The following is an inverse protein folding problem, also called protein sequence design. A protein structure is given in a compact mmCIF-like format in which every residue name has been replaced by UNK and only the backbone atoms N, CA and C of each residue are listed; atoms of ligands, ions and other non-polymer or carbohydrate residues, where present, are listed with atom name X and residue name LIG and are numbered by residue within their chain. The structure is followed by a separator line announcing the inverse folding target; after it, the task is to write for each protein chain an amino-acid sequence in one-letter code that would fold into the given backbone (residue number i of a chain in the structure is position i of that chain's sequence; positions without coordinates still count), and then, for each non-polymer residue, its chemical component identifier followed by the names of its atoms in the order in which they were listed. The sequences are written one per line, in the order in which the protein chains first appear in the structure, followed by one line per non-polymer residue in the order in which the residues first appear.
data_IF_054725766908
#
_entry.id   IF_054725766908
#
_cell.length_a   1.000
_cell.length_b   1.000
_cell.length_c   1.000
_cell.angle_alpha   90.00
_cell.angle_beta   90.00
_cell.angle_gamma   90.00
#
_symmetry.space_group_name_H-M   'P 1'
#
loop_
_entity.id
_entity.type
_entity.pdbx_description
1 polymer ?
#
# COMPACT_ATOMS: atom_id res chain seq x y z
N UNK A 1 15.65 -10.47 -10.84
CA UNK A 1 15.25 -9.90 -9.40
C UNK A 1 13.98 -9.59 -8.78
N UNK A 2 13.97 -10.68 -7.29
CA UNK A 2 12.73 -10.91 -7.09
C UNK A 2 12.11 -9.48 -6.41
N UNK A 3 11.07 -9.23 -6.13
CA UNK A 3 10.40 -8.17 -5.45
C UNK A 3 9.28 -9.19 -4.79
N UNK A 4 9.23 -8.58 -3.61
CA UNK A 4 7.63 -8.71 -3.04
C UNK A 4 6.37 -9.46 -3.69
N UNK A 5 6.35 -8.78 -4.77
CA UNK A 5 5.44 -9.31 -5.98
C UNK A 5 5.39 -10.08 -6.70
N UNK A 6 6.81 -10.81 -7.02
CA UNK A 6 7.17 -12.09 -7.38
C UNK A 6 6.41 -13.29 -5.97
N UNK A 7 6.82 -13.43 -4.98
CA UNK A 7 6.33 -13.84 -4.63
C UNK A 7 5.15 -14.61 -3.86
N UNK A 8 4.17 -13.18 -4.23
CA UNK A 8 2.38 -13.07 -4.70
C UNK A 8 2.09 -13.54 -5.97
N UNK A 9 2.81 -13.32 -7.04
CA UNK A 9 2.61 -14.18 -8.31
C UNK A 9 2.59 -15.27 -8.74
N UNK A 10 4.19 -16.10 -7.77
CA UNK A 10 4.53 -16.96 -7.87
C UNK A 10 3.33 -18.33 -7.00
N UNK A 11 3.05 -17.45 -6.01
CA UNK A 11 2.19 -18.11 -4.76
C UNK A 11 0.45 -18.07 -5.61
N UNK A 12 0.61 -16.69 -6.23
CA UNK A 12 -1.01 -17.56 -6.76
C UNK A 12 -1.30 -18.36 -8.09
N UNK A 13 0.13 -18.38 -8.59
CA UNK A 13 -0.17 -19.48 -9.54
C UNK A 13 -0.01 -20.61 -9.51
N UNK A 14 0.77 -21.28 -8.28
CA UNK A 14 0.72 -22.07 -7.80
C UNK A 14 -0.45 -22.31 -6.65
N UNK A 15 -0.63 -22.06 -5.88
CA UNK A 15 -1.92 -22.30 -5.10
C UNK A 15 -2.77 -21.18 -4.88
N UNK A 16 -4.09 -20.58 -6.57
CA UNK A 16 -4.66 -20.15 -6.82
C UNK A 16 -5.66 -20.14 -5.33
N UNK A 17 -6.58 -21.25 -5.07
CA UNK A 17 -7.31 -21.40 -4.30
C UNK A 17 -7.28 -21.61 -2.71
N UNK A 18 -6.08 -21.48 -2.12
CA UNK A 18 -5.13 -21.73 -1.26
C UNK A 18 -5.72 -19.98 -0.50
N UNK A 19 -6.06 -20.46 0.75
CA UNK A 19 -6.40 -19.18 1.89
C UNK A 19 -5.05 -18.13 2.28
N UNK A 20 -5.15 -17.07 1.40
CA UNK A 20 -3.81 -16.32 2.05
C UNK A 20 -3.69 -15.87 3.20
N UNK A 21 -5.19 -14.97 3.51
CA UNK A 21 -4.78 -14.53 5.04
C UNK A 21 -6.52 -14.42 5.21
N UNK A 22 -6.53 -14.24 6.48
CA UNK A 22 -7.78 -14.87 7.18
C UNK A 22 -8.11 -12.98 7.98
N UNK A 23 -9.19 -12.56 8.27
CA UNK A 23 -9.66 -11.82 8.84
C UNK A 23 -10.60 -11.45 9.75
N UNK A 24 -11.42 -10.33 10.27
CA UNK A 24 -12.86 -10.60 11.38
C UNK A 24 -13.89 -10.86 10.24
N UNK A 25 -14.02 -10.39 9.15
CA UNK A 25 -14.36 -9.79 7.81
C UNK A 25 -14.65 -10.96 6.42
N UNK A 26 -13.59 -11.96 6.98
CA UNK A 26 -13.83 -13.72 6.31
C UNK A 26 -12.31 -13.81 5.77
N UNK A 27 -12.49 -14.52 4.56
CA UNK A 27 -10.91 -15.02 4.07
C UNK A 27 -10.85 -14.45 2.77
N UNK A 28 -9.61 -14.08 2.30
CA UNK A 28 -9.23 -13.87 0.93
C UNK A 28 -8.27 -15.35 0.14
N UNK A 29 -8.08 -15.60 -1.02
CA UNK A 29 -7.34 -16.32 -1.34
C UNK A 29 -6.50 -15.90 -2.10
N UNK A 30 -5.40 -16.96 -2.49
CA UNK A 30 -4.11 -15.84 -3.01
C UNK A 30 -4.60 -15.07 -4.51
N UNK A 31 -5.33 -16.08 -5.25
CA UNK A 31 -6.06 -15.64 -6.78
C UNK A 31 -7.05 -14.14 -6.70
N UNK A 32 -7.63 -14.14 -5.29
CA UNK A 32 -8.50 -13.12 -4.81
C UNK A 32 -7.65 -11.73 -4.48
N UNK A 33 -6.43 -12.15 -3.89
CA UNK A 33 -5.58 -11.05 -3.22
C UNK A 33 -4.96 -10.50 -4.56
N UNK A 34 -4.67 -11.21 -5.51
CA UNK A 34 -3.61 -11.22 -6.39
C UNK A 34 -5.16 -10.17 -7.81
N UNK A 35 -5.95 -10.29 -7.45
CA UNK A 35 -6.78 -9.72 -8.67
C UNK A 35 -7.35 -8.57 -7.78
N UNK A 36 -7.83 -8.58 -6.92
CA UNK A 36 -7.95 -7.41 -6.09
C UNK A 36 -6.73 -6.32 -6.12
N UNK A 37 -5.25 -6.71 -5.65
CA UNK A 37 -4.31 -5.52 -5.88
C UNK A 37 -3.95 -5.01 -7.05
N UNK A 38 -4.22 -5.37 -8.27
CA UNK A 38 -3.60 -5.15 -9.57
C UNK A 38 -4.83 -4.72 -10.12
N UNK A 39 -5.86 -4.72 -9.75
CA UNK A 39 -7.32 -4.01 -10.28
C UNK A 39 -7.58 -2.13 -9.44
N UNK A 40 -7.03 -2.34 -8.37
CA UNK A 40 -6.79 -1.36 -7.52
C UNK A 40 -5.20 -0.50 -7.67
N UNK A 41 -3.97 -1.30 -8.34
CA UNK A 41 -2.99 -1.06 -9.06
C UNK A 41 -2.99 -0.39 -10.32
N UNK A 42 -4.26 -0.21 -10.89
CA UNK A 42 -4.54 0.27 -12.02
C UNK A 42 -4.91 1.15 -11.95
N UNK A 43 -5.57 1.77 -11.36
CA UNK A 43 -6.83 2.73 -10.92
C UNK A 43 -5.81 3.96 -10.24
N UNK A 44 -5.04 3.45 -9.28
CA UNK A 44 -3.76 3.99 -8.55
C UNK A 44 -2.57 4.38 -9.45
N UNK A 45 -2.66 3.97 -10.89
CA UNK A 45 -0.94 3.83 -11.45
C UNK A 45 -1.09 5.39 -12.57
N UNK A 46 -2.77 5.88 -12.83
CA UNK A 46 -3.05 7.14 -12.91
C UNK A 46 -2.98 8.25 -12.36
N UNK A 47 -2.84 8.10 -10.99
CA UNK A 47 -2.45 9.45 -9.75
C UNK A 47 -1.18 9.21 -9.24
N UNK A 48 -0.43 7.86 -9.57
CA UNK A 48 0.59 7.57 -8.72
C UNK A 48 1.82 7.66 -9.42
N UNK A 49 2.97 8.29 -9.72
CA UNK A 49 3.92 8.34 -9.91
C UNK A 49 5.25 7.18 -9.50
N UNK A 50 6.33 5.99 -10.11
CA UNK A 50 6.86 5.26 -9.43
C UNK A 50 8.04 6.33 -8.09
N UNK A 51 8.02 5.32 -7.38
CA UNK A 51 8.77 5.66 -6.32
C UNK A 51 8.37 6.87 -5.43
N UNK A 52 6.95 6.82 -5.20
CA UNK A 52 6.03 8.25 -4.33
C UNK A 52 5.35 7.54 -3.58
N UNK A 53 5.66 8.05 -2.32
CA UNK A 53 5.00 7.23 -0.96
C UNK A 53 3.66 7.06 -1.07
N UNK A 54 2.87 6.29 -0.29
CA UNK A 54 1.54 6.23 -0.10
C UNK A 54 0.77 6.48 1.31
N UNK A 55 0.13 7.08 2.21
CA UNK A 55 -0.30 6.87 3.05
C UNK A 55 -1.45 5.79 3.24
N UNK A 56 -1.56 4.87 4.09
CA UNK A 56 -2.58 3.90 4.11
C UNK A 56 -3.34 4.32 5.85
N UNK A 57 -4.15 4.87 5.52
CA UNK A 57 -4.76 5.21 6.99
C UNK A 57 -6.13 4.14 7.43
N UNK A 58 -5.77 3.05 7.40
CA UNK A 58 -6.55 1.86 8.10
C UNK A 58 -5.91 0.74 8.92
N UNK A 59 -6.71 -0.02 9.76
CA UNK A 59 -6.38 -0.94 10.17
C UNK A 59 -6.00 -1.97 9.63
N UNK A 60 -5.42 -3.27 10.19
CA UNK A 60 -5.28 -4.15 10.42
C UNK A 60 -6.01 -5.47 9.38
N UNK A 61 -6.16 -5.50 8.11
CA UNK A 61 -7.15 -6.38 7.78
C UNK A 61 -7.20 -7.02 6.15
N UNK A 62 -7.55 -7.53 5.34
CA UNK A 62 -7.25 -8.14 4.13
C UNK A 62 -7.71 -6.67 2.91
N UNK A 63 -8.43 -5.70 3.24
CA UNK A 63 -8.08 -4.75 2.52
C UNK A 63 -6.99 -4.09 2.65
N UNK A 64 -6.18 -3.53 3.44
CA UNK A 64 -4.97 -3.25 4.13
C UNK A 64 -4.14 -4.23 3.51
N UNK A 65 -3.90 -5.19 3.41
CA UNK A 65 -3.13 -6.20 2.60
C UNK A 65 -2.97 -6.10 1.09
N UNK A 66 -4.22 -5.66 1.10
CA UNK A 66 -5.11 -5.66 -0.85
C UNK A 66 -4.38 -4.34 -1.15
N UNK A 67 -4.20 -3.39 -0.78
CA UNK A 67 -4.01 -1.74 -0.72
C UNK A 67 -2.08 -1.75 -0.71
N UNK A 68 -1.68 -2.68 0.01
CA UNK A 68 -0.54 -2.71 0.28
C UNK A 68 0.31 -3.26 -1.04
N UNK A 69 -0.25 -4.73 -1.66
CA UNK A 69 0.28 -4.66 -2.64
C UNK A 69 -0.34 -4.18 -3.87
N UNK A 70 -1.30 -3.36 -3.88
CA UNK A 70 -1.67 -2.36 -4.93
C UNK A 70 -0.38 -1.22 -5.43
N UNK A 71 -0.85 -0.83 -3.95
CA UNK A 71 0.88 0.41 -4.16
C UNK A 71 1.96 0.16 -4.82
N UNK A 72 2.31 -1.17 -4.41
CA UNK A 72 3.56 -1.82 -5.02
C UNK A 72 3.49 -2.06 -6.44
N UNK A 73 2.20 -2.39 -6.76
CA UNK A 73 2.22 -3.00 -8.36
C UNK A 73 2.25 -1.79 -8.64
N UNK A 74 1.57 -0.66 -8.79
CA UNK A 74 1.67 0.82 -9.11
C UNK A 74 3.42 1.35 -8.94
N UNK A 75 4.32 0.85 -8.55
CA UNK A 75 5.09 1.37 -8.77
C UNK A 75 5.80 2.30 -7.48
N UNK A 76 4.50 2.59 -6.16
CA UNK A 76 5.13 3.21 -5.51
C UNK A 76 5.81 2.39 -4.03
N UNK A 77 5.63 3.27 -2.84
CA UNK A 77 5.88 2.66 -1.59
C UNK A 77 5.10 2.95 -0.67
N UNK A 78 4.70 2.23 0.29
CA UNK A 78 3.67 2.38 1.44
C UNK A 78 3.74 2.95 3.06
N UNK A 79 3.18 3.80 3.49
CA UNK A 79 2.97 3.10 5.15
C UNK A 79 1.96 3.74 6.10
N UNK A 80 1.54 2.58 6.69
CA UNK A 80 0.33 2.31 7.47
C UNK A 80 0.52 2.89 8.68
N UNK A 81 -0.87 3.62 8.59
CA UNK A 81 -0.82 4.36 9.98
C UNK A 81 -2.08 4.23 10.71
N UNK A 82 -2.33 4.36 11.60
CA UNK A 82 -3.70 3.60 12.18
C UNK A 82 -4.05 5.11 12.90
N UNK A 83 -5.71 4.64 12.32
CA UNK A 83 -6.55 5.50 12.47
C UNK A 83 -6.86 5.76 13.71
N UNK A 84 -6.46 5.56 15.12
CA UNK A 84 -6.58 5.36 15.88
C UNK A 84 -5.24 6.41 17.11
N UNK A 85 -3.67 6.78 16.11
CA UNK A 85 -2.98 7.78 16.77
C UNK A 85 -3.57 9.41 16.90
N UNK A 86 -3.49 10.52 17.69
CA UNK A 86 -3.88 11.47 17.42
C UNK A 86 -3.12 12.24 16.30
N UNK A 87 -4.51 12.96 16.08
CA UNK A 87 -3.92 13.73 14.35
C UNK A 87 -2.77 14.36 14.50
N UNK A 88 -2.24 15.03 15.58
CA UNK A 88 -1.11 15.68 15.57
C UNK A 88 -0.15 14.96 14.83
N UNK A 89 0.07 13.53 15.89
CA UNK A 89 0.80 12.44 15.35
C UNK A 89 1.25 12.16 13.99
N UNK A 90 0.10 11.79 13.01
CA UNK A 90 -0.49 11.36 11.81
C UNK A 90 -0.19 12.83 10.83
N UNK A 91 -0.36 13.93 11.39
CA UNK A 91 0.53 15.14 10.60
C UNK A 91 2.37 15.31 10.43
N UNK A 92 2.49 15.07 11.47
CA UNK A 92 3.91 14.63 11.83
C UNK A 92 4.84 13.70 10.96
N UNK A 93 4.00 12.42 11.08
CA UNK A 93 4.45 11.54 10.26
C UNK A 93 4.56 11.65 8.65
N UNK A 94 3.00 12.38 8.21
CA UNK A 94 3.14 12.88 6.61
C UNK A 94 3.97 13.56 6.49
N UNK A 95 4.55 15.20 7.15
CA UNK A 95 5.49 15.29 6.91
C UNK A 95 6.86 15.13 6.89
N UNK A 96 6.93 14.41 8.10
CA UNK A 96 8.56 12.94 7.77
C UNK A 96 8.27 12.04 6.45
N UNK A 97 7.28 11.72 5.78
CA UNK A 97 6.88 10.54 4.72
C UNK A 97 6.95 11.45 3.98
N UNK A 98 6.56 12.79 3.51
CA UNK A 98 6.09 13.40 2.24
C UNK A 98 5.51 12.24 1.16
N UNK A 99 4.50 11.74 1.77
CA UNK A 99 3.22 11.44 0.71
C UNK A 99 3.27 11.96 -0.27
N UNK A 100 2.86 11.76 -1.17
CA UNK A 100 1.82 11.93 -2.49
C UNK A 100 0.64 11.52 -2.54
N UNK A 101 -0.02 10.66 -1.84
CA UNK A 101 -1.39 10.31 -1.83
C UNK A 101 -1.47 9.77 -0.12
N UNK A 102 -2.88 9.60 0.31
CA UNK A 102 -3.61 8.77 1.22
C UNK A 102 -4.89 7.90 0.25
N UNK A 103 -4.34 7.02 1.50
CA UNK A 103 -5.70 5.88 0.95
C UNK A 103 -6.55 5.84 2.16
N UNK A 104 -7.83 5.78 2.34
CA UNK A 104 -9.00 5.92 3.35
C UNK A 104 -9.72 4.80 2.96
N UNK A 105 -10.32 3.98 3.59
CA UNK A 105 -12.03 3.60 3.58
C UNK A 105 -12.78 4.18 3.58
N UNK A 106 -13.97 4.19 3.39
CA UNK A 106 -15.20 5.07 2.80
C UNK A 106 -15.60 5.73 4.65
N UNK A 107 -15.50 4.85 5.48
CA UNK A 107 -15.46 5.38 7.00
C UNK A 107 -14.60 6.30 7.15
N UNK A 108 -13.54 6.07 7.27
CA UNK A 108 -12.57 7.24 7.49
C UNK A 108 -12.36 8.09 6.24
N UNK A 109 -12.82 8.22 5.14
CA UNK A 109 -12.74 9.05 4.05
C UNK A 109 -12.55 10.55 4.65
N UNK A 110 -13.86 10.96 5.33
CA UNK A 110 -13.83 12.59 5.69
C UNK A 110 -12.69 12.76 6.63
N UNK A 111 -12.82 12.37 7.62
CA UNK A 111 -11.72 12.57 8.83
C UNK A 111 -10.23 12.28 8.20
N UNK A 112 -9.70 11.50 7.17
CA UNK A 112 -8.29 11.47 6.55
C UNK A 112 -8.39 12.66 5.92
N UNK A 113 -9.58 13.41 5.42
CA UNK A 113 -9.44 14.32 4.39
C UNK A 113 -8.98 15.93 5.23
N UNK A 114 -9.63 15.87 6.50
CA UNK A 114 -9.74 17.25 7.65
C UNK A 114 -8.03 16.85 7.89
N UNK A 115 -7.58 15.53 8.11
CA UNK A 115 -6.04 15.14 8.82
C UNK A 115 -4.99 15.91 8.13
N UNK A 116 -5.31 15.40 6.29
CA UNK A 116 -4.48 15.18 5.42
C UNK A 116 -4.76 16.10 4.08
N UNK A 117 -4.63 18.14 4.66
CA UNK A 117 -5.91 18.69 3.75
C UNK A 117 -4.90 19.46 2.55
N UNK A 118 -3.68 19.26 2.31
CA UNK A 118 -2.27 19.48 2.10
C UNK A 118 -2.17 17.80 0.78
N UNK A 119 -2.60 17.00 1.18
CA UNK A 119 -2.47 15.61 0.48
C UNK A 119 -3.99 15.05 -0.14
N UNK A 120 -3.75 14.62 -1.44
CA UNK A 120 -4.94 14.14 -1.91
C UNK A 120 -5.50 12.96 -1.21
N UNK A 121 -6.52 12.43 -1.13
CA UNK A 121 -7.17 11.56 -0.53
C UNK A 121 -7.69 10.40 -1.43
N UNK A 122 -7.85 9.38 -1.41
CA UNK A 122 -8.73 8.59 -2.53
C UNK A 122 -8.96 7.44 -1.75
N UNK A 123 -10.43 7.25 -2.09
CA UNK A 123 -11.63 6.06 -1.08
C UNK A 123 -10.89 4.86 -1.87
N UNK A 124 -10.64 3.63 -0.91
CA UNK A 124 -10.72 2.71 -0.97
C UNK A 124 -11.45 1.81 -2.16
N UNK A 125 -12.59 1.86 -1.78
CA UNK A 125 -13.55 1.03 -2.34
C UNK A 125 -14.29 1.66 -3.82
N UNK A 126 -13.48 3.08 -4.27
CA UNK A 126 -13.67 3.50 -5.43
C UNK A 126 -12.91 2.98 -6.45
N UNK A 127 -11.47 2.56 -5.76
CA UNK A 127 -10.54 1.78 -6.22
C UNK A 127 -10.66 0.71 -7.18
N UNK A 128 -11.98 -0.30 -6.14
CA UNK A 128 -11.81 -1.24 -6.96
C UNK A 128 -12.65 -1.73 -7.98
N UNK A 129 -13.10 -0.51 -8.78
CA UNK A 129 -14.53 -1.03 -9.34
C UNK A 129 -14.06 -0.48 -10.91
N UNK A 130 -12.18 -0.57 -11.50
CA UNK A 130 -11.96 -0.41 -12.92
C UNK A 130 -11.64 -1.45 -13.12
N UNK A 131 -11.35 -1.76 -14.51
CA UNK A 131 -10.61 -3.03 -15.11
C UNK A 131 -9.27 -3.21 -15.05
N UNK A 132 -8.41 -4.44 -14.90
CA UNK A 132 -6.91 -4.18 -14.68
C UNK A 132 -6.38 -4.05 -16.14
N UNK A 133 -5.64 -2.87 -16.02
CA UNK A 133 -4.67 -2.53 -17.49
C UNK A 133 -3.53 -3.39 -16.48
N UNK A 134 -3.11 -4.75 -17.81
CA UNK A 134 -2.12 -5.48 -18.08
C UNK A 134 -1.03 -5.17 -18.19
N UNK A 135 -1.26 -4.28 -19.31
CA UNK A 135 -0.05 -3.52 -20.31
C UNK A 135 1.16 -2.40 -19.21
N UNK A 136 0.41 -1.72 -18.62
CA UNK A 136 0.48 -0.05 -17.71
C UNK A 136 1.29 -0.61 -16.44
N UNK A 137 0.26 -2.00 -16.02
CA UNK A 137 1.32 -2.55 -14.60
C UNK A 137 2.95 -3.66 -15.22
N UNK A 138 2.66 -3.97 -16.28
CA UNK A 138 3.57 -5.13 -16.73
C UNK A 138 4.83 -3.76 -17.21
N UNK A 139 4.51 -2.70 -17.58
CA UNK A 139 5.62 -1.76 -17.62
C UNK A 139 6.04 -1.06 -16.85
N UNK A 140 5.36 -0.85 -16.00
CA UNK A 140 5.68 -0.35 -14.42
C UNK A 140 6.62 -1.36 -13.37
N UNK A 141 6.08 -2.67 -13.87
CA UNK A 141 6.74 -3.85 -13.03
C UNK A 141 8.19 -4.01 -13.96
N UNK A 142 8.67 -3.74 -14.86
CA UNK A 142 9.27 -4.00 -15.20
C UNK A 142 10.51 -2.88 -15.28
N UNK A 143 10.09 -2.04 -14.83
CA UNK A 143 11.38 -0.58 -14.14
C UNK A 143 11.95 -0.61 -12.91
N UNK A 144 10.77 -1.81 -11.85
CA UNK A 144 11.14 -1.98 -10.63
C UNK A 144 12.46 -2.69 -10.12
N UNK A 145 12.81 -2.18 -9.38
CA UNK A 145 14.31 -2.80 -8.74
C UNK A 145 14.02 -3.51 -7.17
N UNK A 146 15.32 -4.62 -6.38
CA UNK A 146 15.00 -4.72 -5.53
C UNK A 146 15.38 -4.16 -4.42
N UNK A 147 16.03 -3.05 -4.69
CA UNK A 147 16.42 -2.10 -3.92
C UNK A 147 15.69 -0.46 -3.98
N UNK A 148 14.27 -0.80 -4.41
CA UNK A 148 13.42 0.21 -4.74
C UNK A 148 12.70 0.45 -3.16
N UNK A 149 12.22 1.01 -2.33
CA UNK A 149 11.26 1.15 -1.28
C UNK A 149 10.55 0.35 -1.51
N UNK A 150 9.70 -0.38 -0.28
CA UNK A 150 8.42 -1.22 -0.45
C UNK A 150 7.77 -0.51 1.06
N UNK A 151 8.43 -0.24 1.68
CA UNK A 151 7.98 0.54 2.83
C UNK A 151 8.24 1.23 3.96
N UNK A 152 7.64 2.10 4.74
CA UNK A 152 8.50 2.92 5.75
C UNK A 152 7.56 2.26 7.04
N UNK A 153 8.21 1.93 7.79
CA UNK A 153 7.87 1.81 9.44
C UNK A 153 8.13 3.28 10.48
N UNK A 154 6.97 4.17 10.95
CA UNK A 154 7.30 4.82 12.10
C UNK A 154 8.03 4.36 13.18
N UNK A 155 8.89 4.88 14.05
CA UNK A 155 8.89 4.34 15.45
C UNK A 155 9.05 5.66 16.63
N UNK A 156 8.98 5.47 17.63
CA UNK A 156 9.05 6.69 18.56
C UNK A 156 10.37 6.58 18.80
N UNK A 157 11.23 8.05 18.01
CA UNK A 157 12.05 8.69 18.21
C UNK A 157 12.55 8.85 19.90
N UNK A 158 13.43 8.94 20.60
CA UNK A 158 13.96 9.43 21.51
C UNK A 158 13.80 11.05 21.87
N UNK A 159 13.84 11.48 20.48
CA UNK A 159 13.57 12.95 20.76
C UNK A 159 12.14 13.26 20.38
N UNK A 160 11.14 12.43 20.75
CA UNK A 160 9.80 13.12 20.18
C UNK A 160 9.07 13.33 18.68
N UNK A 161 10.02 13.34 17.92
CA UNK A 161 9.64 13.16 16.72
C UNK A 161 9.34 11.75 16.01
N UNK A 162 8.61 11.51 14.84
CA UNK A 162 8.42 10.27 14.61
C UNK A 162 9.78 9.97 13.35
N UNK A 163 10.48 8.72 13.15
CA UNK A 163 11.55 8.37 12.65
C UNK A 163 10.86 7.53 11.59
N UNK A 164 10.92 7.47 10.11
CA UNK A 164 10.29 6.97 9.38
C UNK A 164 11.86 5.49 8.87
N UNK A 165 11.83 4.37 9.37
CA UNK A 165 13.05 3.81 8.57
C UNK A 165 12.46 2.90 7.40
N UNK A 166 13.33 3.22 6.32
CA UNK A 166 12.72 3.06 5.09
C UNK A 166 13.36 1.54 4.75
N UNK A 167 12.25 0.47 4.32
CA UNK A 167 12.73 -1.10 4.09
C UNK A 167 12.46 -1.51 2.59
N UNK A 168 13.51 -1.80 1.55
CA UNK A 168 13.56 -2.23 0.36
C UNK A 168 12.87 -3.48 0.00
N UNK A 169 12.72 -4.11 -0.86
CA UNK A 169 11.93 -4.99 -1.62
C UNK A 169 13.26 -6.11 -1.39
N UNK A 170 14.22 -5.86 -1.31
CA UNK A 170 15.48 -6.98 -0.97
C UNK A 170 15.75 -7.08 0.32
N UNK A 171 15.22 -6.20 1.61
CA UNK A 171 15.36 -6.35 3.06
C UNK A 171 14.56 -7.13 3.10
N UNK A 172 13.25 -7.56 2.79
CA UNK A 172 11.95 -7.96 2.87
C UNK A 172 12.28 -9.54 2.17
N UNK A 173 12.97 -9.86 1.03
CA UNK A 173 13.59 -10.97 0.39
C UNK A 173 14.42 -11.66 1.03
N UNK A 174 15.07 -11.53 1.61
CA UNK A 174 16.15 -11.79 2.55
C UNK A 174 16.32 -12.58 3.78
N UNK A 175 15.18 -12.95 4.26
CA UNK A 175 15.06 -13.49 5.75
C UNK A 175 14.71 -14.90 5.05
#
# INVERSE_FOLDING_TARGET
MKTVLHYLEESAARFPDKIAVIDETGSCTYRSLLRNSRQMASALSHTLSPGQGVILLMDKSIATLTAMMAVVSAGGFYSVFSPHLPQHRLRQMQATLAASLVLAPAALFNDARQIFSDTPVLCLEELRQGAIDDRRLARIRAQMLDVDPLYVNFTSGSTGQPKGAMITHRNTASF
#
